data_IF_226195959545
#
_entry.id   IF_226195959545
#
_cell.length_a   1.000
_cell.length_b   1.000
_cell.length_c   1.000
_cell.angle_alpha   90.00
_cell.angle_beta   90.00
_cell.angle_gamma   90.00
#
_symmetry.space_group_name_H-M   'P 1'
#
loop_
_entity.id
_entity.type
_entity.pdbx_description
1 polymer ?
#
# COMPACT_ATOMS: atom_id res chain seq x y z
N UNK A 1 23.24 6.11 4.01
CA UNK A 1 22.56 6.74 4.34
C UNK A 1 21.42 5.98 4.39
N UNK A 2 20.35 6.12 5.88
CA UNK A 2 19.43 5.35 6.05
C UNK A 2 17.77 5.57 5.14
N UNK A 3 18.69 6.62 4.08
CA UNK A 3 17.15 6.44 3.19
C UNK A 3 17.11 5.11 2.10
N UNK A 4 18.03 4.79 1.43
CA UNK A 4 18.17 3.35 1.14
C UNK A 4 17.49 2.37 1.39
N UNK A 5 17.75 2.32 2.78
CA UNK A 5 16.43 1.34 3.77
C UNK A 5 15.39 1.44 3.55
N UNK A 6 14.72 2.78 3.91
CA UNK A 6 13.27 3.17 3.76
C UNK A 6 12.75 2.98 2.26
N UNK A 7 13.60 3.14 1.20
CA UNK A 7 13.45 3.43 -0.09
C UNK A 7 13.02 1.65 -0.02
N UNK A 8 13.39 0.82 0.09
CA UNK A 8 13.67 -0.18 0.22
C UNK A 8 12.67 -1.18 0.66
N UNK A 9 12.37 -0.63 2.19
CA UNK A 9 11.13 -0.94 2.88
C UNK A 9 9.60 -0.55 1.80
N UNK A 10 9.28 0.93 1.63
CA UNK A 10 8.33 0.91 1.22
C UNK A 10 8.14 0.20 -0.60
N UNK A 11 9.41 0.27 -1.30
CA UNK A 11 9.33 -0.66 -2.42
C UNK A 11 8.53 -1.44 -2.00
N UNK A 12 9.23 -2.80 -1.07
CA UNK A 12 8.57 -3.83 -0.77
C UNK A 12 7.47 -3.57 -0.10
N UNK A 13 6.77 -2.77 0.60
CA UNK A 13 5.33 -2.53 1.13
C UNK A 13 4.41 -2.28 -0.10
N UNK A 14 4.83 -1.41 -1.04
CA UNK A 14 3.83 -1.41 -2.47
C UNK A 14 4.04 -2.50 -2.90
N UNK A 15 4.66 -3.45 -3.24
CA UNK A 15 4.39 -5.08 -3.74
C UNK A 15 3.61 -5.76 -3.01
N UNK A 16 3.70 -5.95 -1.94
CA UNK A 16 2.66 -6.64 -1.08
C UNK A 16 1.62 -6.14 -0.76
N UNK A 17 1.31 -4.67 -1.07
CA UNK A 17 0.16 -4.37 -1.19
C UNK A 17 -0.14 -4.55 -2.38
N UNK A 18 0.23 -4.84 -3.33
CA UNK A 18 -0.69 -4.77 -4.76
C UNK A 18 -0.78 -6.48 -4.67
N UNK A 19 0.02 -7.03 -4.35
CA UNK A 19 -0.60 -8.82 -3.99
C UNK A 19 -2.01 -9.03 -2.72
N UNK A 20 -1.89 -8.48 -2.07
CA UNK A 20 -3.17 -8.69 -0.93
C UNK A 20 -4.46 -7.65 -2.19
N UNK A 21 -4.03 -6.91 -2.81
CA UNK A 21 -5.05 -6.47 -3.55
C UNK A 21 -5.52 -7.06 -4.67
N UNK A 22 -4.80 -8.23 -5.03
CA UNK A 22 -5.02 -8.92 -6.39
C UNK A 22 -5.68 -9.75 -5.59
N UNK A 23 -5.15 -10.47 -4.28
CA UNK A 23 -5.77 -11.78 -3.52
C UNK A 23 -7.36 -11.25 -3.17
N UNK A 24 -7.65 -9.54 -2.61
CA UNK A 24 -9.33 -9.56 -1.98
C UNK A 24 -10.10 -9.25 -3.37
N UNK A 25 -9.02 -9.03 -4.89
CA UNK A 25 -10.25 -9.01 -5.37
C UNK A 25 -10.70 -10.55 -6.59
N UNK A 26 -9.81 -11.39 -6.09
CA UNK A 26 -10.02 -12.93 -6.67
C UNK A 26 -11.27 -13.31 -5.39
N UNK A 27 -10.78 -13.00 -4.28
CA UNK A 27 -11.93 -13.56 -3.10
C UNK A 27 -13.01 -13.26 -2.87
N UNK A 28 -12.80 -12.21 -3.27
CA UNK A 28 -14.15 -10.99 -2.83
C UNK A 28 -15.20 -10.77 -4.89
N UNK A 29 -14.77 -11.61 -5.63
CA UNK A 29 -14.92 -11.94 -7.15
C UNK A 29 -16.73 -11.47 -7.38
N UNK A 30 -17.11 -11.63 -6.24
CA UNK A 30 -18.62 -11.85 -6.28
C UNK A 30 -19.33 -10.11 -6.08
N UNK A 31 -18.44 -9.66 -5.54
CA UNK A 31 -18.58 -7.70 -5.22
C UNK A 31 -18.14 -6.92 -6.67
N UNK A 32 -18.61 -6.86 -8.00
CA UNK A 32 -17.90 -6.54 -8.87
C UNK A 32 -17.06 -5.14 -8.89
N UNK A 33 -17.65 -3.92 -8.09
CA UNK A 33 -16.80 -2.76 -7.99
C UNK A 33 -15.72 -2.90 -6.84
N UNK A 34 -15.65 -4.39 -5.68
CA UNK A 34 -14.56 -4.82 -5.35
C UNK A 34 -13.40 -5.15 -6.16
N UNK A 35 -14.12 -6.00 -7.13
CA UNK A 35 -12.91 -7.09 -7.97
C UNK A 35 -12.12 -5.86 -8.84
N UNK A 36 -13.02 -5.20 -9.23
CA UNK A 36 -12.18 -3.99 -10.56
C UNK A 36 -11.40 -3.41 -9.85
N UNK A 37 -11.85 -2.14 -8.90
CA UNK A 37 -11.16 -1.10 -8.25
C UNK A 37 -10.11 -1.67 -7.33
N UNK A 38 -9.95 -3.03 -7.15
CA UNK A 38 -8.96 -3.97 -6.00
C UNK A 38 -7.57 -4.08 -7.41
N UNK A 39 -8.40 -4.56 -8.59
CA UNK A 39 -7.45 -4.84 -9.86
C UNK A 39 -6.83 -3.43 -9.81
N UNK A 40 -7.60 -2.83 -10.07
CA UNK A 40 -6.69 -1.18 -10.75
C UNK A 40 -6.05 -0.50 -9.86
N UNK A 41 -6.14 -0.89 -8.33
CA UNK A 41 -4.97 -0.35 -7.30
C UNK A 41 -3.81 -1.15 -7.47
N UNK A 42 -3.70 -2.56 -7.51
CA UNK A 42 -2.70 -3.18 -7.42
C UNK A 42 -1.77 -2.99 -8.69
N UNK A 43 -2.68 -2.38 -9.82
CA UNK A 43 -1.76 -2.62 -10.71
C UNK A 43 -0.80 -1.01 -10.68
N UNK A 44 -1.75 0.31 -10.28
CA UNK A 44 -1.24 1.02 -9.10
C UNK A 44 0.09 1.14 -8.63
N UNK A 45 -0.14 0.24 -7.18
CA UNK A 45 0.98 0.36 -6.30
C UNK A 45 2.34 -0.71 -7.32
N UNK A 46 2.00 -1.67 -8.31
CA UNK A 46 3.13 -2.17 -9.07
C UNK A 46 3.84 -0.99 -9.89
N UNK A 47 3.37 0.66 -10.41
CA UNK A 47 4.10 1.52 -10.80
C UNK A 47 4.50 1.62 -9.69
N UNK A 48 4.32 2.20 -8.79
CA UNK A 48 5.00 3.02 -7.28
C UNK A 48 5.93 2.34 -7.24
N UNK A 49 6.15 1.16 -6.96
CA UNK A 49 7.04 0.05 -7.21
C UNK A 49 8.59 0.43 -8.00
N UNK A 50 7.99 -0.09 -8.99
CA UNK A 50 8.64 0.69 -10.39
C UNK A 50 9.21 1.86 -10.40
N UNK A 51 9.14 3.18 -10.12
CA UNK A 51 9.18 4.08 -10.08
C UNK A 51 10.57 4.86 -8.72
N UNK A 52 10.21 3.72 -7.76
CA UNK A 52 11.63 3.91 -6.59
C UNK A 52 12.16 3.19 -6.99
N UNK A 53 12.27 2.37 -7.97
CA UNK A 53 13.49 1.22 -7.99
C UNK A 53 14.85 1.97 -8.44
N UNK A 54 14.58 3.40 -9.69
CA UNK A 54 15.86 3.97 -9.84
C UNK A 54 16.36 4.64 -8.22
N UNK A 55 15.81 5.06 -7.63
CA UNK A 55 15.99 5.61 -6.47
C UNK A 55 16.83 4.73 -5.58
N UNK A 56 15.96 3.98 -5.04
CA UNK A 56 16.57 2.73 -4.45
C UNK A 56 17.73 2.76 -5.01
N UNK A 57 18.02 2.12 -6.40
CA UNK A 57 19.59 1.60 -6.78
C UNK A 57 20.47 2.99 -6.60
N UNK A 58 20.15 3.98 -6.93
CA UNK A 58 20.93 5.33 -6.37
C UNK A 58 21.60 5.56 -5.34
N UNK A 59 20.52 5.30 -3.98
CA UNK A 59 21.07 5.36 -2.54
C UNK A 59 21.30 4.17 -2.19
N UNK A 60 21.54 3.05 -2.68
CA UNK A 60 21.80 1.54 -2.23
C UNK A 60 23.49 1.43 -1.91
N UNK A 61 24.17 2.21 -2.74
CA UNK A 61 25.65 2.33 -2.86
C UNK A 61 25.94 2.55 -1.34
N UNK A 62 25.85 3.24 -0.22
CA UNK A 62 25.98 3.85 0.78
C UNK A 62 25.05 3.33 2.04
N UNK A 63 24.61 2.21 1.69
CA UNK A 63 23.42 1.53 2.79
C UNK A 63 24.24 1.03 3.60
N UNK A 64 24.07 1.13 4.87
CA UNK A 64 24.29 0.56 6.14
C UNK A 64 24.01 -1.27 6.24
N UNK A 65 24.58 -1.98 7.01
CA UNK A 65 23.52 -3.10 7.18
C UNK A 65 21.89 -2.97 7.72
N UNK A 66 20.91 -3.96 7.34
CA UNK A 66 19.58 -3.30 7.35
C UNK A 66 19.28 -3.80 8.67
N UNK A 67 18.83 -3.46 9.80
CA UNK A 67 18.18 -3.83 10.97
C UNK A 67 17.44 -5.36 10.88
N UNK A 68 17.61 -5.89 11.31
CA UNK A 68 17.06 -7.25 11.12
C UNK A 68 15.16 -7.45 11.28
N UNK A 69 14.69 -6.54 11.66
CA UNK A 69 13.18 -6.45 11.88
C UNK A 69 12.49 -5.74 11.17
N UNK A 70 12.94 -5.04 9.86
CA UNK A 70 11.72 -4.20 9.17
C UNK A 70 10.68 -4.82 8.74
N UNK A 71 10.30 -6.16 9.15
CA UNK A 71 9.08 -6.63 8.31
C UNK A 71 7.65 -6.50 9.37
N UNK A 72 7.11 -6.03 9.19
CA UNK A 72 5.70 -6.25 9.77
C UNK A 72 5.13 -6.88 8.37
N UNK A 73 4.60 -8.46 8.73
CA UNK A 73 3.22 -8.95 8.07
C UNK A 73 2.15 -8.25 8.35
N UNK A 74 0.91 -7.73 7.60
CA UNK A 74 0.26 -6.80 7.92
C UNK A 74 -1.26 -8.00 7.39
N UNK A 75 -0.73 -8.37 6.06
CA UNK A 75 -1.43 -9.44 5.42
C UNK A 75 -1.37 -11.16 5.82
N UNK A 76 -2.63 -11.86 6.06
CA UNK A 76 -2.62 -12.87 6.52
C UNK A 76 -3.08 -13.94 5.56
N UNK A 77 -4.23 -13.70 4.78
CA UNK A 77 -4.95 -13.73 3.70
C UNK A 77 -6.12 -13.29 3.41
N UNK A 78 -7.01 -14.13 2.55
CA UNK A 78 -8.21 -13.71 2.35
C UNK A 78 -9.22 -14.42 3.01
N UNK A 79 -10.67 -13.57 3.36
CA UNK A 79 -11.67 -14.28 4.27
C UNK A 79 -12.84 -14.19 3.07
N UNK A 80 -13.54 -15.14 4.10
CA UNK A 80 -15.10 -15.50 2.94
C UNK A 80 -16.57 -14.56 3.23
N UNK A 81 -17.39 -14.32 2.63
CA UNK A 81 -18.48 -13.70 3.03
C UNK A 81 -18.15 -12.17 3.89
N UNK A 82 -19.59 -12.03 3.72
CA UNK A 82 -19.57 -10.25 4.38
C UNK A 82 -19.04 -9.40 5.86
N UNK A 83 -18.47 -10.62 6.21
CA UNK A 83 -17.45 -10.41 7.50
C UNK A 83 -15.98 -10.07 6.96
N UNK A 84 -15.97 -11.52 5.95
CA UNK A 84 -14.45 -11.76 5.67
C UNK A 84 -14.24 -10.26 4.53
N UNK A 85 -15.24 -9.72 3.76
CA UNK A 85 -14.50 -8.57 3.05
C UNK A 85 -14.53 -7.72 4.23
N UNK A 86 -15.61 -7.07 4.60
CA UNK A 86 -14.99 -6.06 5.93
C UNK A 86 -13.54 -6.03 6.52
N UNK A 87 -13.48 -7.30 6.70
CA UNK A 87 -12.16 -7.27 7.64
C UNK A 87 -10.86 -7.34 6.29
N UNK A 88 -11.25 -7.87 5.17
CA UNK A 88 -10.06 -7.87 4.22
C UNK A 88 -9.44 -6.44 3.74
N UNK A 89 -11.05 -5.51 3.87
CA UNK A 89 -10.91 -4.07 3.43
C UNK A 89 -9.96 -3.35 4.12
N UNK A 90 -9.95 -3.53 5.76
CA UNK A 90 -9.54 -2.86 6.62
C UNK A 90 -7.78 -3.71 7.12
N UNK A 91 -7.21 -4.43 6.69
CA UNK A 91 -5.90 -5.45 6.40
C UNK A 91 -5.43 -4.40 5.38
N UNK A 92 -6.38 -3.87 3.96
CA UNK A 92 -5.83 -3.52 2.87
C UNK A 92 -5.94 -1.65 3.07
N UNK A 93 -6.64 -1.41 4.21
CA UNK A 93 -6.39 0.23 4.38
C UNK A 93 -5.16 -0.20 5.12
N UNK A 94 -4.85 -0.67 6.52
CA UNK A 94 -3.64 -0.79 7.64
C UNK A 94 -2.30 -0.86 6.66
N UNK A 95 -2.69 -1.61 5.36
CA UNK A 95 -1.37 -1.57 4.79
C UNK A 95 -1.35 -0.52 3.39
N UNK A 96 -2.09 0.24 3.07
CA UNK A 96 -1.77 1.37 2.69
C UNK A 96 -1.88 2.37 3.48
N UNK A 97 -1.99 2.82 4.47
CA UNK A 97 -1.69 3.43 5.53
C UNK A 97 -0.44 3.43 5.62
N UNK A 98 0.59 2.53 5.82
CA UNK A 98 1.75 2.14 6.13
C UNK A 98 2.43 2.77 4.98
N UNK A 99 1.97 2.29 3.65
CA UNK A 99 2.77 3.03 2.67
C UNK A 99 2.56 4.32 2.26
N UNK A 100 1.40 5.02 3.11
CA UNK A 100 1.69 6.94 2.95
C UNK A 100 1.93 7.17 4.28
N UNK A 101 2.77 6.71 5.05
CA UNK A 101 3.54 6.69 6.22
C UNK A 101 4.81 6.92 5.83
N UNK A 102 5.16 6.19 4.55
CA UNK A 102 6.52 5.63 4.06
C UNK A 102 6.54 6.59 3.32
N UNK A 103 5.68 7.26 2.47
CA UNK A 103 5.71 8.24 1.24
C UNK A 103 6.04 9.13 2.25
N UNK A 104 5.52 9.92 3.31
CA UNK A 104 5.65 11.63 3.77
C UNK A 104 7.30 11.23 4.72
N UNK A 105 7.47 10.03 5.21
CA UNK A 105 9.15 9.87 5.23
C UNK A 105 9.87 9.97 4.56
N UNK A 106 10.06 9.54 3.38
CA UNK A 106 10.96 9.52 2.32
C UNK A 106 10.96 10.63 1.35
N UNK A 107 9.74 11.71 1.32
CA UNK A 107 9.26 12.72 0.96
C UNK A 107 10.46 13.93 1.86
N UNK A 108 10.11 13.66 3.38
CA UNK A 108 11.04 14.27 4.04
C UNK A 108 13.01 14.34 4.01
N UNK A 109 12.85 13.12 3.68
CA UNK A 109 14.64 12.65 3.24
C UNK A 109 14.84 12.97 1.82
N UNK A 110 13.72 13.38 1.20
CA UNK A 110 13.99 13.88 -0.52
C UNK A 110 14.63 14.98 -0.14
N UNK A 111 13.53 16.11 0.20
CA UNK A 111 14.09 17.75 0.76
C UNK A 111 14.71 17.70 1.26
N UNK A 112 15.76 17.22 2.31
CA UNK A 112 16.58 17.06 3.25
C UNK A 112 17.93 17.24 2.18
N UNK A 113 18.25 16.23 1.09
CA UNK A 113 19.01 15.81 0.09
C UNK A 113 18.91 16.72 -0.68
N UNK A 114 18.34 17.29 -1.26
CA UNK A 114 17.51 18.46 -2.27
C UNK A 114 17.52 17.52 -3.22
N UNK A 115 17.01 16.32 -3.74
CA UNK A 115 16.39 15.43 -4.65
C UNK A 115 15.24 15.85 -5.13
N UNK A 116 15.28 16.52 -6.17
CA UNK A 116 13.85 16.98 -6.82
C UNK A 116 13.16 16.11 -7.75
N UNK A 117 13.68 15.03 -8.27
CA UNK A 117 13.41 13.75 -8.68
C UNK A 117 12.51 12.55 -7.78
N UNK A 118 13.23 12.48 -6.84
CA UNK A 118 12.85 12.01 -5.84
C UNK A 118 11.19 12.37 -5.22
N UNK A 119 11.46 13.80 -4.96
CA UNK A 119 10.39 14.73 -4.17
C UNK A 119 9.07 14.61 -5.09
N UNK A 120 9.24 14.82 -6.74
CA UNK A 120 8.06 14.95 -7.77
C UNK A 120 7.38 13.56 -7.50
N UNK A 121 8.38 12.37 -7.25
CA UNK A 121 8.05 10.68 -7.16
C UNK A 121 6.88 10.84 -6.26
N UNK A 122 7.37 11.43 -5.04
CA UNK A 122 6.56 10.94 -3.65
C UNK A 122 5.15 11.78 -3.66
N UNK A 123 5.38 12.96 -3.79
CA UNK A 123 4.02 14.08 -4.43
C UNK A 123 3.09 13.00 -5.24
N UNK A 124 3.55 12.98 -6.60
CA UNK A 124 2.86 11.90 -7.05
C UNK A 124 1.65 10.86 -6.23
N UNK A 125 3.02 9.72 -5.78
CA UNK A 125 2.44 8.36 -5.32
C UNK A 125 1.57 8.52 -3.86
N UNK A 126 2.06 9.60 -3.42
CA UNK A 126 1.75 9.94 -2.04
C UNK A 126 0.21 10.27 -2.47
N UNK A 127 -0.57 11.25 -3.12
CA UNK A 127 -1.52 11.73 -3.85
C UNK A 127 -2.54 10.48 -4.34
N UNK A 128 -1.98 9.52 -5.21
CA UNK A 128 -2.57 8.49 -5.54
C UNK A 128 -2.74 7.31 -4.29
N UNK A 129 -1.99 7.44 -3.14
CA UNK A 129 -2.18 6.29 -2.05
C UNK A 129 -3.14 7.39 -1.35
N UNK A 130 -3.47 8.34 -1.05
CA UNK A 130 -4.38 9.02 -0.26
C UNK A 130 -6.02 8.85 -0.88
N UNK A 131 -6.09 8.84 -2.02
CA UNK A 131 -7.21 8.46 -3.35
C UNK A 131 -7.59 6.97 -2.70
N UNK A 132 -6.46 6.09 -2.54
CA UNK A 132 -6.59 4.53 -1.94
C UNK A 132 -7.11 4.44 -1.04
N UNK A 133 -6.61 4.86 0.03
CA UNK A 133 -7.24 5.34 1.74
C UNK A 133 -9.00 5.77 1.60
N UNK A 134 -9.21 6.82 0.58
CA UNK A 134 -10.33 7.32 0.83
C UNK A 134 -11.38 6.50 0.42
N UNK A 135 -11.00 5.53 -0.62
CA UNK A 135 -11.75 4.58 -1.26
C UNK A 135 -12.05 3.35 -0.28
N UNK A 136 -11.19 3.12 -0.08
CA UNK A 136 -11.20 1.67 1.20
C UNK A 136 -11.88 2.19 2.33
N UNK A 137 -12.08 3.18 3.21
CA UNK A 137 -12.68 3.95 3.73
C UNK A 137 -14.30 3.83 3.76
N UNK A 138 -14.45 4.23 2.28
CA UNK A 138 -15.70 4.62 1.78
C UNK A 138 -16.27 3.47 1.69
N UNK A 139 -15.91 2.19 1.27
CA UNK A 139 -16.53 1.30 0.55
C UNK A 139 -16.55 0.55 2.28
N UNK A 140 -15.99 0.66 3.00
CA UNK A 140 -16.11 -0.15 4.45
C UNK A 140 -17.07 0.39 5.22
N UNK A 141 -17.04 2.08 5.15
CA UNK A 141 -18.72 2.65 5.11
C UNK A 141 -20.31 1.60 4.61
N UNK A 142 -19.87 1.40 3.19
CA UNK A 142 -21.17 0.77 3.05
C UNK A 142 -21.00 -0.66 3.15
N UNK A 143 -20.11 -1.43 3.57
CA UNK A 143 -20.39 -2.94 3.82
C UNK A 143 -21.02 -2.76 5.25
N UNK A 144 -20.26 -2.27 6.04
CA UNK A 144 -20.51 -2.56 7.50
C UNK A 144 -21.98 -2.79 8.05
N UNK A 145 -23.04 -1.79 7.58
CA UNK A 145 -24.27 -2.73 8.20
C UNK A 145 -24.81 -3.46 8.15
N UNK A 146 -24.47 -4.33 6.74
CA UNK A 146 -24.70 -5.68 5.69
C UNK A 146 -24.68 -6.63 6.86
N UNK A 147 -22.80 -6.29 6.73
CA UNK A 147 -21.72 -7.55 7.63
C UNK A 147 -22.09 -7.42 8.62
N UNK A 148 -22.06 -6.01 9.04
CA UNK A 148 -22.34 -6.68 10.89
C UNK A 148 -23.83 -6.90 12.00
N UNK A 149 -24.74 -6.25 10.94
CA UNK A 149 -26.31 -6.22 11.81
C UNK A 149 -26.86 -7.29 11.04
N UNK A 150 -27.09 -7.72 9.42
CA UNK A 150 -28.28 -8.42 9.14
C UNK A 150 -27.31 -9.89 9.10
N UNK A 151 -26.34 -10.10 9.11
CA UNK A 151 -25.38 -11.36 8.73
C UNK A 151 -25.61 -12.97 9.18
N UNK A 152 -25.87 -13.49 7.89
CA UNK A 152 -26.48 -15.21 8.26
C UNK A 152 -25.37 -15.75 9.14
#
# INVERSE_FOLDING_TARGET
>A
MHLAHYLGLLHRAQVNLADAFRQVAEAHADEPDVQHLCQQQAQRCDAHAEQLRPFAARYSEDAPAEPDRLHSQLFTGTRTGGLGLLRDLQDLYLMAAECDIAWTVVGQAAYGVRDKDLLATVQGCEGETAIQLKWLRSRMKQAAPQALVVAD
#
